data_IF_965666567920
#
_entry.id   IF_965666567920
#
_cell.length_a   1.000
_cell.length_b   1.000
_cell.length_c   1.000
_cell.angle_alpha   90.00
_cell.angle_beta   90.00
_cell.angle_gamma   90.00
#
_symmetry.space_group_name_H-M   'P 1'
#
loop_
_entity.id
_entity.type
_entity.pdbx_description
1 polymer ?
#
# COMPACT_ATOMS: atom_id res chain seq x y z
N UNK A 1 -0.38 27.73 7.39
CA UNK A 1 -0.40 26.94 8.22
C UNK A 1 0.59 26.84 9.58
N UNK A 2 -0.19 27.65 10.76
CA UNK A 2 0.76 27.18 12.38
C UNK A 2 1.07 25.75 12.09
N UNK A 3 2.30 25.50 12.88
CA UNK A 3 2.93 24.24 12.67
C UNK A 3 2.09 23.21 13.67
N UNK A 4 1.18 22.87 14.06
CA UNK A 4 0.86 21.79 14.59
C UNK A 4 1.41 20.73 14.98
N UNK A 5 1.71 20.92 16.27
CA UNK A 5 2.28 19.58 16.06
C UNK A 5 1.37 17.97 16.72
N UNK A 6 1.84 17.27 16.40
CA UNK A 6 1.29 15.69 16.44
C UNK A 6 1.36 15.19 17.80
N UNK A 7 0.46 15.48 18.18
CA UNK A 7 0.36 14.49 19.52
C UNK A 7 1.04 13.19 19.13
N UNK A 8 0.69 12.25 20.57
CA UNK A 8 1.41 11.17 20.68
C UNK A 8 2.93 10.82 20.98
N UNK A 9 3.35 9.61 20.50
CA UNK A 9 5.00 9.02 20.94
C UNK A 9 5.45 8.73 19.52
N UNK A 10 7.35 8.91 19.80
CA UNK A 10 8.01 8.34 18.69
C UNK A 10 8.72 7.12 19.75
N UNK A 11 8.68 6.41 19.00
CA UNK A 11 9.51 4.60 19.50
C UNK A 11 10.45 4.61 18.84
N UNK A 12 11.62 3.97 19.12
CA UNK A 12 12.58 3.46 18.15
C UNK A 12 12.13 2.12 17.89
N UNK A 13 12.53 1.64 16.34
CA UNK A 13 11.72 0.64 16.09
C UNK A 13 13.06 -1.00 16.56
N UNK A 14 11.99 -1.75 16.88
CA UNK A 14 12.55 -2.65 17.47
C UNK A 14 13.99 -3.27 16.07
N UNK A 15 14.80 -4.02 16.62
CA UNK A 15 15.78 -4.18 16.04
C UNK A 15 17.16 -2.81 15.49
N UNK A 16 16.34 -1.90 15.97
CA UNK A 16 17.55 -0.43 16.25
C UNK A 16 18.06 -0.69 17.05
N UNK A 17 19.35 -0.09 17.07
CA UNK A 17 20.93 0.06 17.61
C UNK A 17 21.11 1.43 17.60
N UNK A 18 21.15 2.33 18.89
CA UNK A 18 21.99 3.42 18.80
C UNK A 18 23.48 3.29 19.30
N UNK A 19 24.73 3.51 18.64
CA UNK A 19 25.95 3.53 18.90
C UNK A 19 26.87 5.05 18.78
N UNK A 20 27.19 5.46 20.24
CA UNK A 20 27.78 6.11 20.40
C UNK A 20 29.34 5.86 20.41
N UNK A 21 30.45 6.44 19.84
CA UNK A 21 32.17 6.10 19.73
C UNK A 21 32.54 7.33 19.06
N UNK A 22 33.73 6.70 19.17
CA UNK A 22 34.76 7.55 18.67
C UNK A 22 35.01 7.94 17.06
N UNK A 23 33.75 7.57 16.22
CA UNK A 23 33.74 7.55 15.13
C UNK A 23 32.31 8.43 14.81
N UNK A 24 32.34 8.65 15.97
CA UNK A 24 30.89 9.78 15.98
C UNK A 24 29.50 8.57 16.09
N UNK A 25 28.12 9.45 16.02
CA UNK A 25 26.80 8.65 16.13
C UNK A 25 26.40 7.92 15.41
N UNK A 26 25.84 6.90 15.69
CA UNK A 26 25.35 5.71 14.47
C UNK A 26 24.40 5.18 14.66
N UNK A 27 23.25 5.20 13.99
CA UNK A 27 21.71 4.76 14.05
C UNK A 27 22.28 3.17 13.05
N UNK A 28 22.14 2.13 13.47
CA UNK A 28 22.10 0.58 13.06
C UNK A 28 20.87 -0.13 12.84
N UNK A 29 20.29 -0.62 11.85
CA UNK A 29 19.22 -1.46 11.84
C UNK A 29 19.62 -2.47 10.83
N UNK A 30 19.35 -4.19 11.37
CA UNK A 30 19.69 -5.28 11.27
C UNK A 30 18.95 -5.61 10.22
N UNK A 31 17.81 -5.10 10.22
CA UNK A 31 16.41 -6.04 8.99
C UNK A 31 15.54 -4.41 8.45
N UNK A 32 15.99 -4.06 7.36
CA UNK A 32 17.10 -4.21 6.51
C UNK A 32 18.44 -3.77 7.10
N UNK A 33 19.63 -4.45 6.96
CA UNK A 33 20.53 -3.33 6.96
C UNK A 33 20.96 -2.58 6.70
N UNK A 34 21.52 -1.49 7.22
CA UNK A 34 21.26 -0.28 7.24
C UNK A 34 22.18 0.65 8.19
N UNK A 35 23.26 1.68 7.99
CA UNK A 35 23.69 2.31 8.75
C UNK A 35 23.75 3.66 8.23
N UNK A 36 23.28 4.94 9.61
CA UNK A 36 22.78 6.41 9.00
C UNK A 36 23.55 6.49 10.30
N UNK A 37 24.30 7.78 9.77
CA UNK A 37 25.37 8.58 10.46
C UNK A 37 24.19 9.71 11.17
N UNK A 38 24.52 10.09 12.58
CA UNK A 38 23.68 11.49 12.94
C UNK A 38 24.57 11.92 13.77
N UNK A 39 24.34 13.51 14.02
CA UNK A 39 24.80 13.87 15.09
C UNK A 39 24.61 14.12 16.47
N UNK A 40 25.22 14.52 17.18
CA UNK A 40 25.34 14.27 18.69
C UNK A 40 24.26 14.83 19.22
N UNK A 41 23.23 15.41 18.76
CA UNK A 41 21.97 16.64 19.32
C UNK A 41 20.43 15.36 18.60
N UNK A 42 20.84 14.55 17.27
CA UNK A 42 20.09 14.03 16.82
C UNK A 42 20.03 12.63 17.46
N UNK A 43 21.15 11.95 18.16
CA UNK A 43 21.24 11.20 18.84
C UNK A 43 20.80 10.93 20.33
N UNK A 44 21.01 12.89 20.95
CA UNK A 44 19.94 13.01 22.07
C UNK A 44 18.49 12.98 22.27
N UNK A 45 18.04 13.04 20.80
CA UNK A 45 16.35 12.77 20.52
C UNK A 45 16.34 11.46 20.38
N UNK A 46 17.12 10.71 19.64
CA UNK A 46 16.88 9.00 19.18
C UNK A 46 16.88 8.28 20.71
N UNK A 47 17.95 8.32 21.57
CA UNK A 47 17.91 7.60 22.99
C UNK A 47 16.60 7.90 23.77
N UNK A 48 16.16 9.12 23.86
CA UNK A 48 14.65 9.74 24.53
C UNK A 48 13.54 8.54 23.64
N UNK A 49 13.95 8.18 22.31
CA UNK A 49 12.77 7.38 21.90
C UNK A 49 12.81 5.71 22.35
N UNK A 50 13.62 5.72 23.22
CA UNK A 50 14.49 4.14 23.35
C UNK A 50 13.33 3.91 24.31
N UNK A 51 12.24 4.76 25.13
CA UNK A 51 11.32 4.58 26.42
C UNK A 51 9.62 5.56 25.34
N UNK A 52 9.89 6.14 24.84
CA UNK A 52 8.76 6.88 24.08
C UNK A 52 9.23 8.42 24.38
N UNK A 53 9.29 9.55 23.54
CA UNK A 53 9.38 10.69 23.27
C UNK A 53 7.79 11.12 22.42
N UNK A 54 7.75 12.38 23.40
CA UNK A 54 6.55 13.05 23.27
C UNK A 54 6.97 14.26 22.72
N UNK A 55 6.89 14.65 21.41
CA UNK A 55 7.51 16.31 21.54
C UNK A 55 6.88 17.76 22.38
N UNK A 56 5.62 17.44 23.28
CA UNK A 56 5.05 18.66 24.00
C UNK A 56 6.03 18.28 25.38
N UNK A 57 6.70 16.85 25.16
CA UNK A 57 7.36 16.86 26.95
C UNK A 57 9.06 17.59 26.85
N UNK A 58 9.32 18.24 25.70
CA UNK A 58 11.01 17.92 25.71
C UNK A 58 11.22 19.19 25.14
N UNK A 59 10.68 20.45 24.39
CA UNK A 59 11.41 21.06 23.53
C UNK A 59 10.67 22.58 23.73
N UNK A 60 11.34 23.73 23.93
CA UNK A 60 11.09 24.85 23.66
C UNK A 60 10.59 24.97 21.83
N UNK A 61 9.98 26.35 21.59
CA UNK A 61 9.19 26.27 20.68
C UNK A 61 10.35 26.33 19.23
N UNK A 62 11.56 27.23 19.40
CA UNK A 62 12.86 27.67 19.02
C UNK A 62 12.90 25.80 17.75
N UNK A 63 13.23 24.79 19.20
CA UNK A 63 13.73 23.26 18.86
C UNK A 63 12.96 22.41 18.07
N UNK A 64 11.60 22.51 18.39
CA UNK A 64 10.65 21.72 18.22
C UNK A 64 10.47 21.27 16.44
N UNK A 65 10.47 22.49 15.81
CA UNK A 65 10.42 21.94 14.05
C UNK A 65 11.49 21.43 13.60
N UNK A 66 12.81 21.52 13.76
CA UNK A 66 14.04 21.02 13.80
C UNK A 66 13.80 19.49 14.44
N UNK A 67 12.98 18.77 15.85
CA UNK A 67 13.37 17.64 16.60
C UNK A 67 11.84 16.93 15.44
N UNK A 68 10.84 17.82 15.19
CA UNK A 68 9.71 17.46 14.66
C UNK A 68 10.23 16.80 13.23
N UNK A 69 11.23 17.45 12.50
CA UNK A 69 11.87 16.84 11.08
C UNK A 69 12.81 15.91 11.56
N UNK A 70 13.63 15.97 12.57
CA UNK A 70 14.79 14.81 12.47
C UNK A 70 13.02 13.38 12.66
N UNK A 71 12.56 13.72 13.55
CA UNK A 71 11.35 11.94 13.98
C UNK A 71 10.77 12.21 12.82
N UNK A 72 9.97 12.92 11.52
CA UNK A 72 9.57 12.99 10.33
C UNK A 72 10.92 11.75 9.36
N UNK A 73 12.01 12.81 9.72
CA UNK A 73 12.51 11.72 8.66
C UNK A 73 13.10 10.33 9.39
N UNK A 74 13.48 10.16 10.29
CA UNK A 74 13.51 9.05 11.01
C UNK A 74 12.36 7.70 10.79
N UNK A 75 11.06 8.49 11.13
CA UNK A 75 10.12 7.73 10.93
C UNK A 75 9.81 7.21 9.37
N UNK A 76 10.24 7.62 8.37
CA UNK A 76 10.59 7.19 7.12
C UNK A 76 11.26 6.20 6.77
N UNK A 77 12.62 6.94 7.50
CA UNK A 77 13.82 5.67 7.28
C UNK A 77 13.26 4.56 7.79
N UNK A 78 12.23 4.46 8.66
CA UNK A 78 11.92 3.44 9.65
C UNK A 78 12.78 2.88 10.62
N UNK A 79 13.42 3.72 11.00
CA UNK A 79 14.19 4.19 12.56
C UNK A 79 13.19 4.21 13.59
N UNK A 80 12.11 4.62 13.53
CA UNK A 80 11.18 5.35 14.67
C UNK A 80 9.52 4.56 14.06
N UNK A 81 9.19 4.16 14.91
CA UNK A 81 7.57 4.17 14.86
C UNK A 81 7.06 5.30 15.65
N UNK A 82 5.89 5.71 15.58
CA UNK A 82 4.56 6.74 16.07
C UNK A 82 3.86 6.43 16.48
N UNK A 83 3.26 6.33 18.01
CA UNK A 83 1.78 5.74 18.34
C UNK A 83 0.78 6.89 18.69
N UNK A 84 -0.41 7.29 18.58
CA UNK A 84 -0.97 8.58 18.86
C UNK A 84 -1.57 8.45 20.79
N UNK A 85 -1.83 9.16 21.09
CA UNK A 85 -1.68 9.51 22.74
C UNK A 85 -2.51 8.41 22.96
N UNK A 86 -2.99 7.74 24.14
CA UNK A 86 -3.79 7.06 24.48
C UNK A 86 -5.21 7.85 25.23
N UNK A 87 -5.26 8.87 24.57
CA UNK A 87 -6.60 9.81 25.25
C UNK A 87 -7.80 9.32 24.37
N UNK A 88 -8.76 9.91 24.81
CA UNK A 88 -10.04 9.35 23.81
C UNK A 88 -10.32 9.95 23.17
N UNK A 89 -10.48 10.24 21.14
CA UNK A 89 -10.68 10.65 20.67
C UNK A 89 -11.74 10.25 20.04
N UNK A 90 -12.65 10.56 19.98
CA UNK A 90 -14.18 10.81 19.53
C UNK A 90 -15.04 11.97 18.94
N UNK A 91 -14.17 11.98 17.55
CA UNK A 91 -14.92 12.91 16.88
C UNK A 91 -16.44 12.75 16.50
N UNK A 92 -17.21 13.38 15.97
CA UNK A 92 -18.48 13.13 14.91
C UNK A 92 -17.99 12.38 13.82
N UNK A 93 -18.59 11.46 13.57
CA UNK A 93 -17.80 10.56 12.26
C UNK A 93 -19.28 10.24 11.43
N UNK A 94 -19.03 10.47 10.37
CA UNK A 94 -20.28 10.07 8.79
C UNK A 94 -19.58 9.23 8.05
N UNK A 95 -20.15 8.23 8.47
CA UNK A 95 -19.87 6.97 7.85
C UNK A 95 -20.90 6.58 5.94
N UNK A 96 -20.38 6.24 5.09
CA UNK A 96 -20.88 6.39 3.49
C UNK A 96 -20.90 5.29 3.49
N UNK A 97 -21.64 4.94 2.75
CA UNK A 97 -21.79 3.96 2.40
C UNK A 97 -22.50 4.07 1.06
N UNK A 98 -21.73 3.96 -0.21
CA UNK A 98 -22.38 3.74 -1.39
C UNK A 98 -23.53 2.33 -2.42
N UNK A 99 -24.10 2.68 -2.88
CA UNK A 99 -24.99 1.51 -2.81
C UNK A 99 -25.99 1.26 -4.41
N UNK A 100 -25.70 -0.15 -4.91
CA UNK A 100 -26.11 0.14 -6.47
C UNK A 100 -26.19 -1.45 -6.41
N UNK A 101 -27.85 -1.80 -6.54
CA UNK A 101 -28.44 -3.32 -6.83
C UNK A 101 -27.58 -3.78 -5.94
N UNK A 102 -27.87 -4.11 -5.02
CA UNK A 102 -27.10 -4.91 -3.88
C UNK A 102 -27.83 -5.09 -2.44
N UNK A 103 -29.05 -5.74 -2.91
CA UNK A 103 -29.84 -6.30 -2.26
C UNK A 103 -29.92 -7.38 -1.16
N UNK A 104 -28.87 -8.01 -1.64
CA UNK A 104 -28.17 -9.34 -0.79
C UNK A 104 -27.05 -8.68 0.26
N UNK A 105 -26.24 -8.16 0.02
CA UNK A 105 -24.64 -7.73 0.26
C UNK A 105 -25.24 -6.39 1.42
N UNK A 106 -25.92 -5.80 1.25
CA UNK A 106 -26.24 -4.67 2.00
C UNK A 106 -26.36 -4.66 4.04
N UNK A 107 -27.08 -5.50 3.72
CA UNK A 107 -27.95 -5.95 4.98
C UNK A 107 -26.91 -5.90 5.91
N UNK A 108 -25.69 -7.21 6.12
CA UNK A 108 -24.63 -7.55 6.52
C UNK A 108 -23.44 -6.20 7.09
N UNK A 109 -23.71 -5.37 6.19
CA UNK A 109 -22.77 -4.26 6.16
C UNK A 109 -23.55 -3.45 6.90
N UNK A 110 -24.74 -3.07 6.85
CA UNK A 110 -25.27 -2.11 8.20
C UNK A 110 -25.30 -2.47 9.12
N UNK A 111 -25.57 -3.76 9.83
CA UNK A 111 -25.53 -4.94 10.49
C UNK A 111 -24.30 -4.65 11.57
N UNK A 112 -22.98 -4.46 10.65
CA UNK A 112 -22.24 -4.06 11.24
C UNK A 112 -21.56 -2.66 11.69
N UNK A 113 -22.12 -1.83 11.24
CA UNK A 113 -21.92 -0.90 11.16
C UNK A 113 -22.76 -0.21 12.58
N UNK A 114 -23.92 -0.98 12.80
CA UNK A 114 -25.36 -0.29 13.91
C UNK A 114 -24.15 -0.80 14.90
N UNK A 115 -23.44 -2.05 14.77
CA UNK A 115 -22.69 -2.75 16.29
C UNK A 115 -21.07 -2.11 16.28
N UNK A 116 -20.88 -1.18 15.68
CA UNK A 116 -19.74 -0.76 16.08
C UNK A 116 -19.42 0.00 17.46
N UNK A 117 -18.43 -0.33 18.35
CA UNK A 117 -17.78 -0.37 19.41
C UNK A 117 -17.32 1.42 19.40
N UNK A 118 -18.03 2.46 19.07
CA UNK A 118 -18.16 3.41 18.98
C UNK A 118 -19.36 4.48 19.28
N UNK A 119 -19.45 5.52 20.03
CA UNK A 119 -20.78 5.79 20.49
C UNK A 119 -21.75 6.05 19.30
N UNK A 120 -22.77 6.10 19.51
CA UNK A 120 -24.03 5.86 18.62
C UNK A 120 -24.23 7.48 18.58
N UNK A 121 -24.52 8.61 19.83
CA UNK A 121 -24.33 9.40 19.41
C UNK A 121 -23.14 10.51 19.06
N UNK A 122 -22.04 9.87 18.52
CA UNK A 122 -20.79 10.68 17.89
C UNK A 122 -20.73 9.75 16.41
N UNK A 123 -21.40 9.14 16.00
CA UNK A 123 -21.42 8.66 14.42
C UNK A 123 -23.19 8.61 13.78
N UNK A 124 -22.91 8.84 12.40
CA UNK A 124 -23.92 8.69 11.83
C UNK A 124 -23.78 7.62 10.26
N UNK A 125 -24.89 6.92 9.74
CA UNK A 125 -24.54 6.24 8.49
C UNK A 125 -25.27 6.84 7.73
N UNK A 126 -24.85 7.09 6.89
CA UNK A 126 -25.19 7.62 5.09
C UNK A 126 -24.94 6.81 3.69
N UNK A 127 -26.55 6.02 4.07
CA UNK A 127 -26.65 5.01 2.66
C UNK A 127 -26.95 6.18 1.26
N UNK A 128 -25.64 5.90 0.53
CA UNK A 128 -26.29 6.75 -0.77
C UNK A 128 -26.55 5.38 -1.92
N UNK A 129 -27.86 5.52 -1.69
CA UNK A 129 -28.24 4.57 -3.19
C UNK A 129 -28.23 5.41 -5.11
N UNK A 130 -27.41 4.48 -5.45
CA UNK A 130 -27.17 5.20 -7.14
C UNK A 130 -28.11 4.89 -8.47
N UNK A 131 -29.43 4.90 -7.56
CA UNK A 131 -30.61 4.84 -8.31
C UNK A 131 -30.61 3.08 -8.54
N UNK A 132 -31.10 2.48 -7.61
CA UNK A 132 -30.64 0.73 -7.30
C UNK A 132 -32.34 0.50 -7.93
N UNK A 133 -32.53 -0.77 -8.71
CA UNK A 133 -33.39 -1.31 -9.71
C UNK A 133 -34.56 -2.51 -8.52
N UNK A 134 -33.44 -3.22 -8.06
CA UNK A 134 -33.69 -4.22 -7.25
C UNK A 134 -34.21 -3.63 -6.00
N UNK A 135 -33.94 -5.18 -4.91
CA UNK A 135 -34.99 -4.35 -3.35
C UNK A 135 -33.73 -4.00 -2.78
N UNK A 136 -32.43 -3.19 -2.92
CA UNK A 136 -31.62 -2.64 -2.18
C UNK A 136 -32.49 -1.45 -1.17
N UNK A 137 -33.81 -0.50 -1.92
CA UNK A 137 -34.02 0.65 -1.47
C UNK A 137 -34.98 -0.21 0.06
N UNK A 138 -35.50 -0.92 -0.25
CA UNK A 138 -36.47 -1.56 0.54
C UNK A 138 -35.59 -2.49 1.68
N UNK A 139 -34.33 -3.61 1.47
CA UNK A 139 -33.59 -3.34 2.70
C UNK A 139 -33.13 -2.00 3.49
N UNK A 140 -32.83 -1.06 2.84
CA UNK A 140 -32.14 -0.46 3.56
C UNK A 140 -33.23 0.31 4.69
N UNK A 141 -34.14 0.26 4.18
CA UNK A 141 -35.30 1.31 4.84
C UNK A 141 -35.82 0.57 6.18
N UNK A 142 -35.08 -0.69 5.81
CA UNK A 142 -35.50 -1.61 7.64
C UNK A 142 -34.50 -1.39 8.83
N UNK A 143 -33.35 -0.41 8.23
CA UNK A 143 -32.44 -0.12 9.07
C UNK A 143 -32.24 1.58 9.60
N UNK A 144 -32.06 1.47 10.78
CA UNK A 144 -31.75 3.13 11.40
C UNK A 144 -30.66 3.66 10.33
N UNK A 145 -30.49 4.01 9.69
CA UNK A 145 -29.58 4.71 8.80
C UNK A 145 -30.18 6.43 8.05
N UNK A 146 -29.77 6.85 7.68
CA UNK A 146 -29.62 7.91 6.51
C UNK A 146 -29.89 7.49 5.07
N UNK A 147 -30.86 7.43 4.54
CA UNK A 147 -31.19 6.85 2.99
C UNK A 147 -31.35 8.10 2.16
N UNK A 148 -30.07 8.39 1.39
CA UNK A 148 -29.93 9.25 0.28
C UNK A 148 -29.93 8.49 -1.19
N UNK A 149 -31.14 8.70 -2.13
CA UNK A 149 -31.48 7.89 -3.78
C UNK A 149 -31.18 9.18 -4.26
N UNK A 150 -30.09 8.76 -5.29
CA UNK A 150 -29.77 9.41 -6.54
C UNK A 150 -30.74 9.60 -7.65
N UNK A 151 -31.01 10.44 -8.42
CA UNK A 151 -32.09 10.03 -9.44
C UNK A 151 -31.85 9.46 -10.26
N UNK A 152 -30.33 9.04 -10.56
CA UNK A 152 -30.12 7.87 -11.76
C UNK A 152 -28.85 7.44 -11.32
N UNK A 153 -28.12 6.44 -12.15
CA UNK A 153 -26.96 5.70 -12.12
C UNK A 153 -25.95 6.81 -12.35
N UNK A 154 -24.83 7.45 -11.39
CA UNK A 154 -24.19 8.74 -11.63
C UNK A 154 -22.78 7.68 -11.28
N UNK A 155 -22.51 6.76 -10.57
CA UNK A 155 -21.12 6.05 -10.31
C UNK A 155 -21.05 6.09 -8.96
N UNK A 156 -20.09 5.15 -8.55
CA UNK A 156 -19.95 5.28 -6.83
C UNK A 156 -19.30 6.48 -6.23
N UNK A 157 -18.37 7.13 -7.17
CA UNK A 157 -17.55 7.96 -7.08
C UNK A 157 -18.52 9.38 -6.52
N UNK A 158 -19.78 9.46 -7.57
CA UNK A 158 -20.54 10.27 -7.30
C UNK A 158 -21.84 10.60 -6.20
N UNK A 159 -21.94 8.76 -5.70
CA UNK A 159 -22.62 8.65 -4.39
C UNK A 159 -21.81 9.31 -3.24
N UNK A 160 -20.59 8.81 -3.04
CA UNK A 160 -19.93 9.66 -2.05
C UNK A 160 -19.84 10.95 -1.78
N UNK A 161 -19.22 11.43 -2.80
CA UNK A 161 -19.94 12.70 -3.00
C UNK A 161 -20.83 13.28 -2.54
N UNK A 162 -22.16 12.80 -2.78
CA UNK A 162 -23.16 13.10 -2.37
C UNK A 162 -23.43 12.80 -0.74
N UNK A 163 -22.53 12.02 -0.48
CA UNK A 163 -22.63 11.05 1.18
C UNK A 163 -21.68 12.15 1.77
N UNK A 164 -20.52 12.50 1.28
CA UNK A 164 -19.99 13.80 1.86
C UNK A 164 -20.70 15.27 2.21
N UNK A 165 -21.04 15.30 0.85
CA UNK A 165 -22.52 16.72 0.97
C UNK A 165 -23.52 16.40 2.00
N UNK A 166 -23.77 15.59 2.41
CA UNK A 166 -24.61 15.58 3.49
C UNK A 166 -24.32 15.20 4.77
N UNK A 167 -22.85 14.61 4.79
CA UNK A 167 -22.50 14.33 6.04
C UNK A 167 -22.45 15.64 6.94
N UNK A 168 -22.58 15.09 8.33
CA UNK A 168 -22.23 16.19 9.88
C UNK A 168 -21.03 15.96 10.39
N UNK A 169 -20.49 14.93 10.21
CA UNK A 169 -19.12 14.90 10.93
C UNK A 169 -17.58 15.11 10.34
N UNK A 170 -17.07 15.53 11.60
CA UNK A 170 -15.56 16.06 10.88
C UNK A 170 -14.50 15.29 10.37
N UNK A 171 -14.80 13.85 10.23
CA UNK A 171 -13.95 12.71 9.76
C UNK A 171 -15.18 12.00 8.83
N UNK A 172 -15.15 11.73 7.68
CA UNK A 172 -15.81 11.02 6.65
C UNK A 172 -15.05 9.71 6.91
N UNK A 173 -16.12 8.62 6.97
CA UNK A 173 -15.35 6.92 6.92
C UNK A 173 -16.38 6.40 5.54
N UNK A 174 -15.22 6.09 4.38
CA UNK A 174 -15.96 5.19 3.31
C UNK A 174 -15.83 3.91 3.46
N UNK A 175 -16.62 2.85 3.25
CA UNK A 175 -17.01 1.22 3.51
C UNK A 175 -17.74 1.40 2.37
N UNK A 176 -17.48 0.23 1.78
CA UNK A 176 -18.54 -0.09 0.34
C UNK A 176 -19.83 -1.48 0.26
N UNK A 177 -20.55 -1.42 0.00
CA UNK A 177 -21.91 -2.18 0.51
C UNK A 177 -21.96 -3.54 0.69
N UNK A 178 -20.60 -4.33 -0.04
CA UNK A 178 -19.77 -5.16 0.12
C UNK A 178 -19.16 -5.67 1.19
N UNK A 179 -18.96 -5.17 1.94
CA UNK A 179 -17.74 -4.95 3.12
C UNK A 179 -18.66 -5.11 4.62
N UNK A 180 -18.01 -5.38 5.57
CA UNK A 180 -18.47 -5.74 6.95
C UNK A 180 -17.27 -5.13 7.43
N UNK A 181 -17.31 -3.99 9.03
CA UNK A 181 -16.62 -3.70 9.65
C UNK A 181 -16.23 -4.35 10.75
N UNK A 182 -15.18 -4.68 11.28
CA UNK A 182 -15.12 -5.11 12.58
C UNK A 182 -15.03 -4.18 13.71
N UNK A 183 -15.86 -4.74 15.06
CA UNK A 183 -16.54 -3.87 16.06
C UNK A 183 -15.92 -2.38 16.28
N UNK A 184 -13.99 -2.54 16.46
CA UNK A 184 -13.04 -1.72 16.63
C UNK A 184 -12.55 -0.95 15.64
N UNK A 185 -13.42 -1.19 14.48
CA UNK A 185 -12.73 -0.32 13.00
C UNK A 185 -12.50 1.61 13.35
N UNK A 186 -13.37 1.91 13.65
CA UNK A 186 -13.00 3.06 14.23
C UNK A 186 -12.35 3.79 15.42
N UNK A 187 -12.85 2.92 16.09
CA UNK A 187 -11.35 3.21 17.42
C UNK A 187 -10.08 2.85 17.26
N UNK A 188 -9.81 2.08 16.25
CA UNK A 188 -8.32 1.69 16.00
C UNK A 188 -8.11 2.71 14.91
N UNK A 189 -8.82 3.18 13.85
CA UNK A 189 -8.16 4.34 12.88
C UNK A 189 -8.66 5.55 13.14
N UNK A 190 -9.45 6.45 14.27
CA UNK A 190 -9.91 7.52 14.49
C UNK A 190 -8.11 8.01 15.52
N UNK A 191 -7.70 7.53 16.45
CA UNK A 191 -6.60 7.98 16.86
C UNK A 191 -5.37 8.41 16.37
N UNK A 192 -5.30 8.10 14.97
CA UNK A 192 -4.21 8.56 13.66
C UNK A 192 -4.03 9.97 13.75
N UNK A 193 -5.62 10.30 13.78
CA UNK A 193 -6.18 12.17 13.73
C UNK A 193 -5.65 12.95 14.23
N UNK A 194 -5.03 12.89 15.79
CA UNK A 194 -4.23 13.46 16.49
C UNK A 194 -2.93 13.94 15.89
N UNK A 195 -2.06 13.30 15.06
CA UNK A 195 -1.67 13.96 13.73
C UNK A 195 -2.48 15.36 12.93
N UNK A 196 -2.42 16.10 12.78
CA UNK A 196 -3.53 17.13 12.38
C UNK A 196 -2.50 17.62 10.99
N UNK A 197 -2.26 16.80 10.36
CA UNK A 197 -1.19 17.24 8.85
C UNK A 197 -2.03 16.17 8.37
N UNK A 198 -1.98 14.82 9.25
CA UNK A 198 -2.81 13.17 8.36
C UNK A 198 -4.26 13.54 8.12
N UNK A 199 -4.08 13.59 6.45
CA UNK A 199 -5.68 13.96 5.93
C UNK A 199 -6.68 13.02 5.50
N UNK A 200 -5.82 11.58 5.80
CA UNK A 200 -6.36 10.71 5.39
C UNK A 200 -5.43 9.43 6.02
N UNK A 201 -6.61 8.19 6.66
CA UNK A 201 -6.08 7.00 7.00
C UNK A 201 -7.01 5.54 6.58
N UNK A 202 -6.31 4.59 5.84
CA UNK A 202 -6.76 3.69 5.30
C UNK A 202 -6.28 2.54 6.51
N UNK A 203 -7.39 1.29 6.74
CA UNK A 203 -7.24 0.34 7.11
C UNK A 203 -6.80 -0.93 6.72
N UNK A 204 -6.84 -2.20 7.42
CA UNK A 204 -6.48 -3.73 6.56
C UNK A 204 -8.17 -3.99 5.74
N UNK A 205 -7.94 -4.36 4.86
CA UNK A 205 -9.21 -5.12 4.02
C UNK A 205 -8.67 -6.11 3.99
N UNK A 206 -9.50 -7.44 4.76
CA UNK A 206 -9.63 -8.33 4.91
C UNK A 206 -10.44 -9.08 3.87
N UNK A 207 -10.15 -10.23 3.71
CA UNK A 207 -10.92 -11.60 2.41
C UNK A 207 -11.44 -12.57 3.56
N UNK A 208 -12.88 -12.60 3.46
CA UNK A 208 -13.60 -13.66 4.32
C UNK A 208 -12.93 -15.01 3.85
N UNK A 209 -12.73 -16.19 4.30
CA UNK A 209 -12.09 -16.97 3.99
C UNK A 209 -13.18 -17.92 3.04
N UNK A 210 -13.20 -17.79 1.87
CA UNK A 210 -14.15 -18.36 0.77
C UNK A 210 -13.53 -20.04 0.49
N UNK A 211 -14.07 -20.92 -0.34
CA UNK A 211 -13.70 -22.38 -0.26
C UNK A 211 -13.17 -22.47 -1.98
N UNK A 212 -13.64 -21.90 -2.40
CA UNK A 212 -13.43 -21.39 -4.13
C UNK A 212 -11.87 -21.82 -4.33
N UNK A 213 -11.29 -21.82 -5.25
CA UNK A 213 -9.80 -21.78 -5.54
C UNK A 213 -9.35 -20.07 -5.80
N UNK A 214 -10.29 -19.40 -6.57
CA UNK A 214 -10.63 -18.01 -6.78
C UNK A 214 -10.54 -17.07 -5.04
N UNK A 215 -11.11 -17.51 -4.59
CA UNK A 215 -11.29 -17.15 -3.54
C UNK A 215 -9.71 -17.08 -2.55
N UNK A 216 -9.58 -18.89 -2.29
CA UNK A 216 -8.22 -19.05 -1.73
C UNK A 216 -6.71 -18.10 -2.37
N UNK A 217 -7.16 -18.11 -3.61
CA UNK A 217 -6.02 -16.81 -4.71
C UNK A 217 -6.38 -15.47 -3.72
N UNK A 218 -7.64 -15.06 -4.41
CA UNK A 218 -7.76 -13.35 -3.55
C UNK A 218 -7.81 -13.05 -2.33
N UNK A 219 -7.66 -14.23 -1.37
CA UNK A 219 -7.49 -14.00 -0.07
C UNK A 219 -5.80 -13.62 0.14
N UNK A 220 -4.74 -14.22 -0.91
CA UNK A 220 -3.51 -13.74 -0.57
C UNK A 220 -3.09 -12.81 -1.45
N UNK A 221 -3.88 -12.57 -2.80
CA UNK A 221 -3.59 -11.61 -3.97
C UNK A 221 -4.56 -10.66 -4.27
N UNK A 222 -5.45 -9.92 -3.23
CA UNK A 222 -6.63 -9.54 -3.24
C UNK A 222 -5.19 -7.58 -3.67
N UNK A 223 -5.49 -6.93 -4.50
CA UNK A 223 -5.50 -5.71 -4.80
C UNK A 223 -5.41 -4.47 -3.62
N UNK A 224 -6.30 -5.07 -2.91
CA UNK A 224 -7.22 -4.31 -1.92
C UNK A 224 -6.26 -4.60 -0.15
N UNK A 225 -5.33 -5.61 -0.10
CA UNK A 225 -4.66 -6.19 0.92
C UNK A 225 -3.70 -5.19 1.12
N UNK A 226 -3.38 -4.14 1.49
CA UNK A 226 -1.85 -3.27 1.50
C UNK A 226 -0.93 -4.05 2.35
N UNK A 227 -1.12 -5.02 2.53
CA UNK A 227 -0.09 -5.94 3.88
C UNK A 227 -0.05 -5.37 5.41
N UNK A 228 0.62 -5.93 5.99
CA UNK A 228 0.90 -6.05 7.49
C UNK A 228 1.75 -4.85 8.16
N UNK A 229 2.20 -3.91 7.12
CA UNK A 229 3.11 -2.70 7.70
C UNK A 229 2.58 -1.70 7.36
N UNK A 230 2.46 -0.84 8.57
CA UNK A 230 2.24 0.44 8.48
C UNK A 230 3.07 1.36 7.20
N UNK A 231 2.36 2.01 6.63
CA UNK A 231 2.86 3.16 5.49
C UNK A 231 2.48 4.30 5.33
N UNK A 232 3.29 5.51 5.20
CA UNK A 232 3.20 6.92 5.34
C UNK A 232 3.20 6.95 3.79
N UNK A 233 2.26 7.82 2.91
CA UNK A 233 2.18 8.03 1.57
C UNK A 233 2.33 10.02 1.86
N UNK A 234 3.54 10.32 0.89
CA UNK A 234 3.53 11.81 1.04
C UNK A 234 4.24 11.84 -0.07
N UNK A 235 4.56 13.62 -0.49
CA UNK A 235 5.29 13.92 -1.40
C UNK A 235 4.97 13.69 -3.00
N UNK A 236 4.94 14.22 -4.05
CA UNK A 236 4.39 14.44 -4.86
C UNK A 236 4.74 12.91 -6.60
N UNK A 237 5.65 12.46 -5.60
CA UNK A 237 6.18 11.55 -6.91
C UNK A 237 6.05 10.08 -5.67
N UNK A 238 4.84 10.23 -4.97
CA UNK A 238 4.68 8.68 -4.89
C UNK A 238 3.43 8.38 -5.25
N UNK A 239 3.77 6.67 -5.54
CA UNK A 239 2.49 5.78 -6.02
C UNK A 239 1.81 5.26 -4.58
N UNK A 240 1.66 6.05 -3.99
CA UNK A 240 0.68 5.56 -2.72
C UNK A 240 -0.59 5.77 -2.54
N UNK A 241 -1.65 4.86 -2.27
CA UNK A 241 -2.82 4.83 -2.17
C UNK A 241 -3.56 4.05 -0.98
N UNK A 242 -4.81 4.40 -1.14
CA UNK A 242 -5.81 3.82 -0.26
C UNK A 242 -7.47 3.29 -0.65
N UNK A 243 -7.40 2.25 -0.59
CA UNK A 243 -8.81 1.77 -1.17
C UNK A 243 -9.94 2.43 -0.70
N UNK A 244 -10.88 2.96 -1.04
CA UNK A 244 -12.24 3.68 -0.67
C UNK A 244 -13.17 2.95 0.11
N UNK A 245 -12.68 1.58 0.04
CA UNK A 245 -13.76 0.27 0.75
C UNK A 245 -13.12 0.27 2.38
N UNK A 246 -11.93 1.02 2.94
CA UNK A 246 -11.49 1.21 4.21
C UNK A 246 -10.49 2.73 4.35
N UNK A 247 -11.78 3.49 4.40
CA UNK A 247 -10.63 5.50 4.20
C UNK A 247 -11.46 5.67 5.16
N UNK A 248 -10.95 6.45 6.14
CA UNK A 248 -11.48 7.58 6.59
C UNK A 248 -10.36 9.07 6.42
N UNK A 249 -11.39 9.99 6.14
CA UNK A 249 -10.52 11.19 6.17
C UNK A 249 -11.12 12.58 6.57
N UNK A 250 -10.51 13.53 6.59
CA UNK A 250 -11.23 14.90 7.10
C UNK A 250 -11.92 15.09 5.78
N UNK A 251 -13.36 16.04 6.79
CA UNK A 251 -14.02 16.15 6.01
C UNK A 251 -13.29 17.64 5.15
N UNK A 252 -12.81 18.22 6.10
CA UNK A 252 -12.79 19.78 5.24
C UNK A 252 -11.88 19.28 4.38
N UNK A 253 -10.35 18.49 4.16
CA UNK A 253 -9.72 18.18 2.95
C UNK A 253 -10.02 17.65 2.04
N UNK A 254 -11.18 16.40 2.13
CA UNK A 254 -12.32 16.42 0.92
C UNK A 254 -12.68 17.46 0.33
N UNK A 255 -13.59 17.97 1.11
CA UNK A 255 -14.30 19.24 0.12
C UNK A 255 -13.18 20.10 -0.44
N UNK A 256 -12.13 20.62 -0.07
CA UNK A 256 -11.35 21.89 -0.73
C UNK A 256 -10.43 20.98 -2.08
N UNK A 257 -10.36 19.75 -1.79
CA UNK A 257 -10.18 19.16 -2.94
C UNK A 257 -10.91 18.37 -4.06
N UNK A 258 -12.36 19.17 -3.43
CA UNK A 258 -13.13 18.86 -4.60
C UNK A 258 -13.81 17.38 -4.67
N UNK A 259 -13.31 16.51 -3.80
CA UNK A 259 -13.82 15.17 -4.09
C UNK A 259 -13.04 13.74 -4.92
N UNK A 260 -14.17 12.79 -5.04
CA UNK A 260 -13.50 12.29 -5.91
C UNK A 260 -14.05 12.17 -7.35
N UNK A 261 -13.56 12.06 -8.55
CA UNK A 261 -13.45 12.44 -10.13
C UNK A 261 -14.64 11.42 -10.59
N UNK A 262 -15.54 11.97 -10.77
CA UNK A 262 -16.90 11.11 -10.87
C UNK A 262 -16.76 10.85 -12.33
N UNK A 263 -16.11 11.38 -13.06
CA UNK A 263 -15.45 10.44 -14.08
C UNK A 263 -15.00 9.48 -14.85
N UNK A 264 -14.17 9.32 -13.37
CA UNK A 264 -12.89 7.94 -13.42
C UNK A 264 -14.28 6.74 -12.90
N UNK A 265 -14.61 5.54 -13.48
CA UNK A 265 -15.26 4.66 -13.29
C UNK A 265 -14.49 3.42 -11.96
N UNK A 266 -13.29 3.72 -12.56
CA UNK A 266 -12.09 2.75 -11.65
C UNK A 266 -10.91 3.88 -11.43
N UNK A 267 -9.90 3.38 -10.18
CA UNK A 267 -8.77 3.80 -10.29
C UNK A 267 -9.10 5.80 -9.58
N UNK A 268 -10.29 5.66 -9.11
CA UNK A 268 -10.64 7.31 -8.14
C UNK A 268 -9.91 7.28 -7.08
N UNK A 269 -9.94 6.92 -6.33
CA UNK A 269 -9.48 6.14 -5.37
C UNK A 269 -7.64 6.85 -5.30
N UNK A 270 -6.97 5.96 -6.12
CA UNK A 270 -5.60 5.88 -6.73
C UNK A 270 -5.53 8.20 -7.03
N UNK A 271 -6.76 8.16 -7.82
CA UNK A 271 -6.28 9.53 -8.39
C UNK A 271 -6.58 10.67 -7.04
N UNK A 272 -7.26 10.34 -6.15
CA UNK A 272 -7.97 11.07 -4.96
C UNK A 272 -6.71 11.14 -3.55
N UNK A 273 -5.75 9.82 -3.93
CA UNK A 273 -4.78 10.00 -2.73
C UNK A 273 -3.65 10.49 -3.08
N UNK A 274 -3.78 10.49 -5.16
CA UNK A 274 -2.31 11.32 -5.67
C UNK A 274 -2.37 12.84 -5.61
N UNK A 275 -3.74 13.38 -5.63
CA UNK A 275 -3.84 14.59 -5.23
C UNK A 275 -3.67 14.91 -4.29
N UNK A 276 -4.21 14.82 -3.27
CA UNK A 276 -3.77 14.76 -1.86
C UNK A 276 -2.55 15.52 -1.23
N UNK A 277 -2.06 14.03 -2.30
CA UNK A 277 -0.39 14.00 -2.07
C UNK A 277 0.47 15.32 -2.70
N UNK A 278 -0.25 15.51 -4.02
CA UNK A 278 0.19 16.90 -4.63
C UNK A 278 0.19 18.04 -3.94
N UNK A 279 -1.04 18.23 -2.95
CA UNK A 279 -1.57 19.27 -2.33
C UNK A 279 -0.57 19.47 -1.16
N UNK A 280 0.53 18.58 -0.66
CA UNK A 280 1.13 18.39 0.59
C UNK A 280 0.33 17.34 1.68
N UNK A 281 -0.67 17.24 1.35
CA UNK A 281 -1.21 16.34 2.60
C UNK A 281 -0.54 14.99 2.67
N UNK A 282 -0.27 14.63 4.14
CA UNK A 282 0.08 13.30 4.48
C UNK A 282 -1.11 12.17 4.57
N UNK A 283 -0.87 10.87 4.13
CA UNK A 283 -2.00 9.89 3.66
C UNK A 283 -1.15 8.44 4.65
N UNK A 284 -2.01 7.93 5.92
CA UNK A 284 -1.07 6.70 6.18
C UNK A 284 -2.36 5.68 5.97
N UNK A 285 -1.68 4.12 5.95
CA UNK A 285 -2.36 3.16 6.01
C UNK A 285 -1.56 2.16 7.15
N UNK A 286 -2.53 1.82 7.65
CA UNK A 286 -2.19 1.07 9.14
C UNK A 286 -2.89 -0.33 9.07
N UNK A 287 -2.47 -0.98 9.02
CA UNK A 287 -2.71 -2.66 9.87
C UNK A 287 -3.92 -3.06 10.24
N UNK A 288 -4.71 -1.95 11.13
CA UNK A 288 -5.67 -1.70 12.46
C UNK A 288 -6.63 -1.53 11.06
N UNK A 289 -8.05 -1.35 12.30
CA UNK A 289 -8.91 -1.27 11.82
C UNK A 289 -9.61 -2.19 10.50
N UNK A 290 -9.89 -3.33 10.86
CA UNK A 290 -10.27 -4.20 9.85
C UNK A 290 -11.47 -3.78 9.47
N UNK A 291 -11.73 -4.01 7.88
CA UNK A 291 -13.18 -4.28 7.19
C UNK A 291 -12.99 -5.75 6.58
N UNK A 292 -13.64 -6.44 6.17
CA UNK A 292 -13.77 -7.57 5.46
C UNK A 292 -14.41 -7.19 3.68
N UNK A 293 -13.76 -7.54 3.06
CA UNK A 293 -14.17 -7.04 1.85
C UNK A 293 -14.96 -8.51 0.81
N UNK A 294 -16.24 -9.00 0.57
CA UNK A 294 -16.59 -9.97 -0.14
C UNK A 294 -16.21 -10.09 -1.56
N UNK A 295 -15.41 -10.77 -2.05
CA UNK A 295 -15.02 -10.71 -3.26
C UNK A 295 -15.75 -11.58 -4.50
N UNK A 296 -15.89 -11.10 -5.55
CA UNK A 296 -16.36 -11.50 -6.60
C UNK A 296 -15.60 -13.04 -6.92
N UNK A 297 -16.76 -13.83 -6.55
CA UNK A 297 -16.49 -15.57 -6.74
C UNK A 297 -16.32 -15.84 -8.31
N UNK A 298 -16.85 -15.21 -9.21
CA UNK A 298 -17.11 -15.43 -10.85
C UNK A 298 -15.75 -15.27 -11.09
N UNK A 299 -15.38 -16.14 -11.89
CA UNK A 299 -13.51 -16.24 -12.88
C UNK A 299 -14.06 -14.75 -13.49
N UNK A 300 -14.81 -14.79 -14.65
CA UNK A 300 -14.37 -13.80 -15.61
C UNK A 300 -15.15 -12.21 -15.27
N UNK A 301 -15.79 -12.02 -14.06
CA UNK A 301 -16.13 -10.85 -13.33
C UNK A 301 -15.29 -10.19 -12.67
N UNK A 302 -14.04 -11.32 -11.97
CA UNK A 302 -13.24 -10.84 -11.29
C UNK A 302 -12.09 -10.37 -12.63
N UNK A 303 -11.70 -11.36 -13.46
CA UNK A 303 -10.56 -10.94 -14.62
C UNK A 303 -11.08 -9.79 -15.41
N UNK A 304 -12.09 -9.26 -15.69
CA UNK A 304 -12.94 -8.22 -16.12
C UNK A 304 -12.15 -7.29 -15.31
N UNK A 305 -12.65 -7.62 -14.00
CA UNK A 305 -12.20 -6.19 -12.93
C UNK A 305 -10.84 -5.45 -12.75
N UNK A 306 -9.72 -7.20 -13.37
CA UNK A 306 -8.63 -6.56 -13.48
C UNK A 306 -8.67 -6.10 -14.51
N UNK A 307 -8.58 -6.16 -15.59
CA UNK A 307 -9.03 -5.34 -16.83
C UNK A 307 -9.27 -3.96 -16.67
N UNK A 308 -10.47 -3.49 -15.95
CA UNK A 308 -10.51 -2.26 -16.14
C UNK A 308 -9.88 -1.48 -15.07
N UNK A 309 -9.24 -2.32 -13.89
CA UNK A 309 -8.10 -1.32 -13.23
C UNK A 309 -6.83 -0.86 -14.09
N UNK A 310 -6.87 -1.47 -15.18
CA UNK A 310 -5.95 -1.69 -16.11
C UNK A 310 -5.59 -0.17 -16.64
N UNK A 311 -7.32 -0.41 -17.25
CA UNK A 311 -7.75 0.79 -18.51
C UNK A 311 -7.33 2.45 -17.20
N UNK A 312 -7.37 2.56 -16.08
CA UNK A 312 -7.11 3.63 -15.33
C UNK A 312 -5.86 3.67 -15.57
N UNK A 313 -4.70 3.12 -15.47
CA UNK A 313 -3.49 3.29 -15.08
C UNK A 313 -2.77 4.48 -16.05
N UNK A 314 -3.37 3.91 -17.48
CA UNK A 314 -2.83 5.14 -18.46
C UNK A 314 -3.58 6.83 -18.67
N UNK A 315 -4.34 6.84 -17.82
CA UNK A 315 -5.10 8.37 -17.72
C UNK A 315 -4.31 8.69 -16.40
N UNK A 316 -4.32 7.88 -15.58
CA UNK A 316 -3.26 8.47 -13.93
C UNK A 316 -2.16 8.75 -14.31
N UNK A 317 -1.42 8.13 -14.61
CA UNK A 317 0.10 8.45 -15.32
C UNK A 317 -0.01 9.63 -16.23
N UNK A 318 -0.87 10.09 -17.57
CA UNK A 318 -0.94 11.17 -18.21
C UNK A 318 -0.97 12.01 -17.40
N UNK A 319 -2.14 12.42 -15.89
CA UNK A 319 -2.47 13.18 -15.13
C UNK A 319 -1.52 13.65 -14.13
N UNK A 320 -0.38 12.97 -13.64
CA UNK A 320 0.20 13.02 -12.67
C UNK A 320 1.36 12.58 -13.20
N UNK A 321 2.10 13.05 -14.12
CA UNK A 321 3.46 12.98 -14.81
C UNK A 321 4.99 12.71 -14.14
N UNK A 322 5.10 13.54 -12.58
CA UNK A 322 5.78 13.57 -11.96
C UNK A 322 5.71 12.35 -11.05
N UNK A 323 4.74 11.38 -10.92
CA UNK A 323 5.05 10.00 -10.45
C UNK A 323 5.68 9.40 -10.98
N UNK A 324 6.71 8.42 -10.84
CA UNK A 324 7.23 7.51 -11.74
C UNK A 324 7.80 6.46 -10.98
N UNK A 325 7.25 5.08 -11.50
CA UNK A 325 7.46 3.98 -10.68
C UNK A 325 9.22 3.89 -10.37
N UNK A 326 9.43 4.20 -9.14
CA UNK A 326 10.92 3.94 -8.64
C UNK A 326 11.24 2.43 -9.40
N UNK A 327 12.15 2.21 -9.89
CA UNK A 327 12.90 0.46 -10.25
C UNK A 327 14.12 0.84 -9.16
N UNK A 328 14.35 -0.63 -8.36
CA UNK A 328 15.55 -0.44 -7.51
C UNK A 328 16.70 -0.71 -8.15
N UNK A 329 17.31 0.25 -9.01
CA UNK A 329 18.29 0.13 -9.62
C UNK A 329 19.68 0.20 -9.14
N UNK A 330 20.38 -0.97 -9.51
CA UNK A 330 21.71 -0.95 -8.89
C UNK A 330 22.47 -1.64 -9.58
N UNK A 331 23.89 -1.32 -10.35
CA UNK A 331 24.53 -1.58 -11.64
C UNK A 331 25.46 -3.49 -11.29
N UNK A 332 25.81 -3.46 -10.49
CA UNK A 332 25.75 -4.99 -9.70
C UNK A 332 24.75 -6.06 -9.81
N UNK A 333 23.73 -5.90 -9.54
CA UNK A 333 22.73 -6.43 -9.66
C UNK A 333 22.08 -6.90 -11.14
N UNK A 334 22.31 -5.56 -11.82
CA UNK A 334 21.70 -5.57 -13.47
C UNK A 334 22.86 -6.18 -14.32
N UNK A 335 24.21 -5.96 -13.54
CA UNK A 335 25.35 -6.84 -14.35
C UNK A 335 25.14 -8.87 -14.27
N UNK A 336 24.68 -8.82 -12.80
CA UNK A 336 24.58 -10.04 -12.53
C UNK A 336 23.16 -10.65 -12.85
N UNK A 337 22.04 -9.67 -12.95
CA UNK A 337 21.23 -10.46 -13.90
C UNK A 337 21.14 -10.31 -15.51
N UNK A 338 22.09 -9.93 -16.25
CA UNK A 338 22.18 -9.98 -17.17
C UNK A 338 23.45 -11.16 -17.64
N UNK A 339 24.15 -11.82 -16.53
CA UNK A 339 25.13 -12.34 -16.97
C UNK A 339 24.14 -13.70 -16.36
N UNK A 340 23.23 -13.94 -16.04
CA UNK A 340 22.57 -15.25 -15.95
C UNK A 340 21.56 -14.54 -16.87
N UNK A 341 21.26 -14.27 -17.24
CA UNK A 341 20.39 -14.52 -18.59
C UNK A 341 21.08 -14.58 -19.86
N UNK A 342 22.07 -13.71 -19.71
CA UNK A 342 22.81 -14.44 -21.08
C UNK A 342 23.84 -15.91 -21.22
N UNK A 343 24.67 -16.65 -20.04
CA UNK A 343 24.31 -17.30 -19.15
C UNK A 343 23.53 -18.81 -19.83
N UNK A 344 22.17 -18.56 -19.18
CA UNK A 344 21.04 -19.28 -19.68
C UNK A 344 20.51 -19.38 -21.55
N UNK A 345 20.35 -18.10 -21.65
CA UNK A 345 20.47 -18.01 -23.30
C UNK A 345 21.91 -18.95 -24.14
N UNK A 346 23.06 -18.62 -23.82
CA UNK A 346 23.97 -19.19 -24.44
C UNK A 346 24.36 -20.64 -23.90
N UNK A 347 23.76 -21.05 -22.90
CA UNK A 347 23.80 -22.65 -21.84
C UNK A 347 25.19 -22.66 -21.46
N UNK A 348 25.83 -21.84 -20.97
CA UNK A 348 27.58 -21.45 -20.62
C UNK A 348 27.26 -21.78 -19.24
N UNK A 349 27.70 -22.65 -18.68
CA UNK A 349 28.24 -23.05 -17.13
C UNK A 349 28.84 -21.90 -16.80
N UNK A 350 30.25 -21.88 -17.75
CA UNK A 350 30.74 -21.07 -16.92
C UNK A 350 30.47 -19.78 -16.25
N UNK A 351 29.66 -18.97 -17.48
CA UNK A 351 28.89 -17.35 -16.51
C UNK A 351 28.27 -17.64 -15.69
N UNK A 352 27.45 -18.64 -15.58
CA UNK A 352 26.27 -19.29 -14.20
C UNK A 352 27.36 -19.08 -13.21
N UNK A 353 28.54 -19.93 -13.32
CA UNK A 353 29.23 -19.84 -11.98
C UNK A 353 29.75 -18.79 -11.86
N UNK A 354 30.57 -17.51 -12.60
CA UNK A 354 31.01 -16.56 -12.37
C UNK A 354 29.57 -16.01 -11.24
N UNK A 355 28.86 -15.75 -11.81
CA UNK A 355 27.70 -14.92 -11.09
C UNK A 355 27.24 -15.67 -9.55
N UNK A 356 27.56 -16.82 -9.64
CA UNK A 356 27.38 -17.63 -8.09
C UNK A 356 28.91 -17.32 -7.54
N UNK A 357 29.80 -17.20 -7.84
CA UNK A 357 30.88 -16.86 -7.25
C UNK A 357 30.90 -15.66 -6.72
N UNK A 358 30.57 -14.32 -7.53
CA UNK A 358 30.17 -12.64 -7.12
C UNK A 358 29.44 -12.83 -5.61
N UNK A 359 28.02 -13.58 -6.11
CA UNK A 359 27.00 -13.71 -4.99
C UNK A 359 27.93 -13.92 -3.47
N UNK A 360 29.12 -14.82 -3.66
CA UNK A 360 29.88 -15.64 -2.07
C UNK A 360 30.64 -14.27 -1.89
N UNK A 361 31.41 -13.44 -3.06
CA UNK A 361 32.16 -12.40 -2.76
C UNK A 361 31.85 -11.30 -2.40
N UNK A 362 30.67 -10.41 -2.91
CA UNK A 362 30.24 -9.54 -2.72
C UNK A 362 29.77 -9.11 -1.39
N UNK A 363 29.27 -10.16 -0.50
CA UNK A 363 29.12 -9.89 0.65
C UNK A 363 30.36 -9.96 1.77
N UNK A 364 31.33 -10.43 1.72
CA UNK A 364 33.02 -10.71 2.16
C UNK A 364 32.77 -9.02 2.19
N UNK A 365 33.18 -8.59 0.80
CA UNK A 365 34.17 -7.42 0.70
C UNK A 365 33.04 -6.51 1.37
N UNK A 366 31.64 -5.95 1.31
CA UNK A 366 30.33 -5.50 1.78
C UNK A 366 31.01 -5.39 3.03
N UNK A 367 31.08 -6.60 4.02
CA UNK A 367 31.50 -6.53 5.27
C UNK A 367 32.59 -5.80 5.51
N UNK A 368 34.23 -6.35 4.77
CA UNK A 368 35.58 -5.83 5.07
C UNK A 368 34.96 -4.30 4.94
N UNK A 369 34.31 -3.51 3.94
CA UNK A 369 34.34 -2.47 3.90
C UNK A 369 33.31 -1.71 4.94
N UNK A 370 32.06 -2.14 5.17
CA UNK A 370 31.20 -1.55 6.26
C UNK A 370 32.30 -1.73 7.84
N UNK A 371 33.10 -2.74 8.63
CA UNK A 371 33.64 -3.17 9.13
C UNK A 371 35.06 -1.69 9.29
N UNK A 372 35.53 -1.27 8.19
CA UNK A 372 36.63 -0.33 8.30
C UNK A 372 36.05 0.99 8.27
N UNK A 373 34.61 1.24 7.66
CA UNK A 373 34.09 2.32 8.02
C UNK A 373 33.53 3.28 8.89
N UNK A 374 33.21 1.69 9.53
CA UNK A 374 32.32 2.40 11.01
C UNK A 374 33.08 1.82 12.04
N UNK A 375 33.92 1.24 12.36
CA UNK A 375 34.36 -0.14 13.36
C UNK A 375 33.68 -0.60 13.96
N UNK A 376 32.80 -1.37 13.42
CA UNK A 376 31.73 -1.97 13.88
C UNK A 376 31.98 -3.49 13.36
N UNK A 377 32.13 -4.86 14.02
CA UNK A 377 31.88 -5.80 13.56
C UNK A 377 30.45 -6.66 13.50
N UNK A 378 29.87 -7.16 12.41
CA UNK A 378 29.15 -7.84 12.09
C UNK A 378 29.17 -9.15 11.58
N UNK A 379 28.00 -10.22 11.88
CA UNK A 379 28.25 -11.63 11.63
C UNK A 379 28.23 -11.52 10.20
N UNK A 380 28.70 -12.52 9.24
CA UNK A 380 29.07 -12.10 7.86
C UNK A 380 27.49 -12.86 7.36
N UNK A 381 26.76 -13.44 7.58
CA UNK A 381 25.26 -14.00 6.95
C UNK A 381 24.38 -12.59 6.92
N UNK A 382 25.00 -11.65 8.43
CA UNK A 382 23.62 -10.65 8.06
C UNK A 382 24.11 -9.85 6.76
N UNK A 383 25.53 -9.86 6.24
CA UNK A 383 26.01 -9.47 4.63
C UNK A 383 25.10 -10.49 3.53
N UNK A 384 25.10 -11.50 3.92
CA UNK A 384 24.87 -12.28 2.65
C UNK A 384 23.25 -12.41 2.67
N UNK A 385 22.33 -12.29 3.83
CA UNK A 385 21.15 -12.12 3.93
C UNK A 385 20.67 -10.65 2.91
N UNK A 386 21.48 -9.44 3.71
CA UNK A 386 20.78 -8.21 3.00
C UNK A 386 21.41 -8.39 1.36
N UNK A 387 22.59 -8.43 1.16
CA UNK A 387 23.14 -9.00 -0.40
C UNK A 387 21.62 -9.50 -1.36
N UNK A 388 21.96 -11.05 -0.29
CA UNK A 388 20.74 -11.91 -1.82
C UNK A 388 19.57 -11.37 -1.74
N UNK A 389 18.89 -10.61 -0.51
CA UNK A 389 17.17 -9.42 -0.42
C UNK A 389 17.33 -8.68 -1.52
N UNK A 390 18.42 -8.09 -1.74
CA UNK A 390 18.97 -7.06 -2.61
C UNK A 390 18.94 -7.17 -3.87
N UNK A 391 19.31 -8.44 -4.63
CA UNK A 391 19.49 -9.14 -6.02
C UNK A 391 18.14 -9.63 -6.31
N UNK A 392 17.89 -10.58 -5.43
CA UNK A 392 16.07 -10.85 -4.90
C UNK A 392 15.25 -10.14 -5.57
N UNK A 393 15.16 -8.50 -4.77
CA UNK A 393 14.35 -7.51 -5.35
C UNK A 393 14.52 -7.33 -6.36
N UNK A 394 15.61 -6.95 -7.10
CA UNK A 394 16.06 -6.75 -8.23
C UNK A 394 15.45 -7.46 -9.01
N UNK A 395 15.71 -8.76 -9.09
CA UNK A 395 15.11 -9.93 -10.28
C UNK A 395 13.13 -9.63 -10.15
N UNK A 396 13.14 -9.52 -8.65
CA UNK A 396 11.63 -9.43 -8.56
C UNK A 396 10.68 -8.61 -9.51
N UNK A 397 10.97 -7.32 -9.12
CA UNK A 397 10.69 -6.26 -9.59
C UNK A 397 10.92 -6.33 -11.37
N UNK A 398 12.21 -6.34 -11.62
CA UNK A 398 12.28 -7.00 -13.11
C UNK A 398 11.44 -7.83 -14.00
N UNK A 399 11.44 -8.87 -13.10
CA UNK A 399 10.22 -10.48 -13.34
C UNK A 399 8.92 -9.92 -13.65
N UNK A 400 8.74 -8.95 -12.66
CA UNK A 400 6.94 -8.51 -11.87
C UNK A 400 6.64 -7.66 -12.97
N UNK A 401 7.41 -6.54 -13.23
CA UNK A 401 7.21 -5.72 -14.62
C UNK A 401 7.28 -6.21 -16.23
N UNK A 402 7.72 -6.98 -16.44
CA UNK A 402 7.83 -7.96 -17.49
C UNK A 402 6.49 -8.94 -17.01
N UNK A 403 5.90 -9.35 -16.12
CA UNK A 403 4.88 -10.04 -16.42
C UNK A 403 3.68 -9.24 -16.32
N UNK A 404 3.82 -8.06 -15.49
CA UNK A 404 2.60 -7.19 -15.68
C UNK A 404 2.39 -6.20 -16.76
N UNK A 405 3.10 -6.01 -17.45
CA UNK A 405 3.22 -4.94 -18.80
C UNK A 405 3.43 -5.81 -20.31
N UNK A 406 4.18 -6.93 -20.08
CA UNK A 406 4.56 -7.53 -21.15
C UNK A 406 4.77 -8.97 -21.33
N UNK A 407 3.54 -9.57 -20.61
CA UNK A 407 3.71 -10.82 -20.29
C UNK A 407 3.21 -11.86 -22.06
N UNK A 408 2.78 -11.42 -22.92
CA UNK A 408 2.29 -11.79 -23.47
C UNK A 408 2.77 -11.50 -25.06
N UNK A 409 3.76 -10.27 -24.94
CA UNK A 409 4.89 -10.26 -26.03
C UNK A 409 6.57 -10.84 -25.73
N UNK A 410 6.17 -11.08 -24.15
CA UNK A 410 7.39 -12.23 -23.61
C UNK A 410 6.84 -13.64 -24.15
N UNK A 411 5.97 -14.41 -24.00
CA UNK A 411 5.57 -15.43 -24.48
C UNK A 411 5.66 -15.64 -26.12
N UNK A 412 4.69 -14.87 -27.13
CA UNK A 412 5.61 -14.33 -28.19
C UNK A 412 6.73 -14.55 -28.89
N UNK A 413 7.84 -14.15 -28.18
CA UNK A 413 9.21 -13.75 -28.29
C UNK A 413 9.79 -15.04 -27.67
N UNK A 414 9.18 -15.79 -26.71
CA UNK A 414 9.76 -17.37 -26.42
C UNK A 414 9.69 -18.28 -27.40
N UNK A 415 8.36 -17.99 -28.51
CA UNK A 415 8.34 -18.98 -29.89
C UNK A 415 9.42 -18.65 -30.71
N UNK A 416 9.51 -17.43 -31.03
CA UNK A 416 10.22 -16.55 -32.27
C UNK A 416 11.85 -16.64 -32.12
N UNK A 417 12.31 -17.03 -30.18
CA UNK A 417 13.65 -16.68 -29.91
C UNK A 417 13.89 -17.95 -28.87
N UNK A 418 13.91 -19.14 -29.54
CA UNK A 418 13.89 -20.32 -28.45
C UNK A 418 14.91 -20.18 -27.23
N UNK A 419 15.98 -19.35 -27.53
CA UNK A 419 16.87 -19.02 -26.73
C UNK A 419 16.42 -18.18 -25.52
N UNK A 420 15.83 -17.25 -25.92
CA UNK A 420 15.41 -16.50 -24.52
C UNK A 420 13.95 -17.25 -23.95
N UNK A 421 13.43 -18.58 -24.24
CA UNK A 421 12.55 -19.22 -23.83
C UNK A 421 12.69 -19.40 -22.28
N UNK A 422 13.79 -20.08 -21.77
CA UNK A 422 14.10 -20.31 -20.33
C UNK A 422 14.16 -18.97 -19.65
N UNK A 423 15.27 -18.49 -20.28
CA UNK A 423 14.82 -17.05 -19.18
C UNK A 423 13.95 -16.56 -18.65
N UNK A 424 13.31 -16.26 -20.00
CA UNK A 424 11.82 -15.61 -19.54
C UNK A 424 11.02 -16.02 -18.98
N UNK A 425 10.55 -17.66 -18.66
CA UNK A 425 10.04 -18.57 -17.89
C UNK A 425 10.37 -18.12 -17.04
N UNK A 426 11.61 -17.97 -16.51
CA UNK A 426 12.45 -17.89 -15.24
C UNK A 426 11.67 -16.64 -14.41
N UNK A 427 12.49 -15.28 -15.53
CA UNK A 427 11.53 -13.67 -14.90
C UNK A 427 10.08 -14.25 -14.93
N UNK A 428 9.23 -14.92 -15.52
CA UNK A 428 8.04 -14.79 -15.75
C UNK A 428 7.23 -15.55 -14.17
N UNK A 429 7.75 -16.37 -13.83
CA UNK A 429 7.70 -17.44 -12.41
C UNK A 429 7.73 -16.79 -11.25
N UNK A 430 9.49 -16.08 -11.63
CA UNK A 430 9.86 -16.01 -10.08
C UNK A 430 9.11 -14.83 -9.76
N UNK A 431 8.04 -13.79 -9.62
CA UNK A 431 7.21 -13.33 -8.81
C UNK A 431 6.40 -14.05 -8.13
N UNK A 432 5.43 -15.03 -8.94
CA UNK A 432 4.65 -15.79 -8.27
C UNK A 432 5.34 -16.94 -7.26
N UNK A 433 6.75 -17.42 -7.74
CA UNK A 433 6.92 -18.38 -6.53
C UNK A 433 7.81 -17.44 -5.40
N UNK A 434 7.94 -15.90 -5.58
CA UNK A 434 8.41 -15.59 -3.96
C UNK A 434 6.92 -14.83 -3.21
N UNK A 435 6.05 -14.75 -3.95
CA UNK A 435 4.59 -14.15 -3.42
C UNK A 435 4.02 -15.63 -2.83
N UNK A 436 3.71 -16.85 -3.54
CA UNK A 436 3.67 -18.01 -3.55
C UNK A 436 3.94 -18.43 -1.66
N UNK A 437 5.43 -18.50 -1.77
CA UNK A 437 5.99 -18.88 -0.30
C UNK A 437 6.17 -17.94 0.68
N UNK A 438 5.73 -16.52 0.19
CA UNK A 438 6.12 -15.66 1.16
C UNK A 438 4.19 -15.10 2.01
N UNK A 439 3.06 -15.39 1.36
CA UNK A 439 1.80 -15.77 1.55
C UNK A 439 1.47 -16.93 1.62
N UNK A 440 2.02 -17.97 1.34
CA UNK A 440 1.43 -19.44 1.68
C UNK A 440 -0.15 -19.66 1.53
N UNK A 441 -0.50 -19.22 0.02
CA UNK A 441 -2.11 -19.87 0.10
C UNK A 441 -2.12 -20.80 0.47
N UNK A 442 -3.49 -21.13 0.43
CA UNK A 442 -4.21 -23.04 0.71
C UNK A 442 -4.46 -23.43 -0.95
N UNK A 443 -3.49 -23.29 -2.01
CA UNK A 443 -3.74 -23.54 -3.02
C UNK A 443 -1.94 -24.46 -3.68
N UNK A 444 -2.29 -25.23 -4.47
CA UNK A 444 -1.18 -25.91 -5.22
C UNK A 444 -0.08 -24.23 -5.97
N UNK A 445 0.48 -24.83 -5.96
CA UNK A 445 1.86 -23.54 -6.67
C UNK A 445 1.45 -23.95 -8.45
N UNK A 446 0.89 -24.64 -9.44
CA UNK A 446 0.39 -24.78 -10.45
C UNK A 446 -1.02 -23.88 -10.86
N UNK A 447 -1.82 -24.33 -9.26
CA UNK A 447 -3.23 -23.79 -9.65
C UNK A 447 -2.98 -21.75 -9.23
N UNK A 448 -1.80 -21.74 -8.70
CA UNK A 448 -1.52 -20.29 -8.33
C UNK A 448 -1.15 -19.41 -9.47
N UNK A 449 0.06 -20.19 -9.86
CA UNK A 449 0.90 -19.23 -10.77
C UNK A 449 -0.23 -19.03 -11.93
N UNK A 450 -0.87 -20.44 -12.60
CA UNK A 450 -1.88 -20.07 -13.03
C UNK A 450 -2.65 -18.73 -13.41
N UNK A 451 -3.56 -18.60 -12.04
CA UNK A 451 -4.34 -17.51 -11.58
C UNK A 451 -3.71 -16.01 -11.85
N UNK A 452 -2.05 -16.19 -11.19
CA UNK A 452 -1.18 -15.32 -11.48
C UNK A 452 -0.95 -14.49 -12.52
N UNK A 453 -0.63 -15.76 -13.81
CA UNK A 453 -0.79 -15.02 -15.31
C UNK A 453 -2.06 -14.31 -15.89
N UNK A 454 -2.96 -15.34 -15.60
CA UNK A 454 -4.19 -14.73 -16.17
C UNK A 454 -4.14 -13.80 -15.84
N UNK A 455 -4.28 -12.98 -14.35
CA UNK A 455 -4.53 -12.04 -13.68
C UNK A 455 -3.97 -10.91 -14.44
N UNK A 456 -2.47 -11.27 -14.62
CA UNK A 456 -1.29 -10.09 -15.04
C UNK A 456 -2.20 -10.04 -16.86
N UNK A 457 -2.41 -11.05 -17.52
CA UNK A 457 -2.34 -10.77 -18.80
C UNK A 457 -3.92 -9.78 -19.06
N UNK A 458 -4.73 -10.04 -18.42
CA UNK A 458 -6.06 -8.98 -18.17
C UNK A 458 -5.79 -8.03 -17.98
N UNK A 459 -4.99 -7.56 -16.93
CA UNK A 459 -4.62 -6.29 -16.55
C UNK A 459 -3.37 -5.72 -17.61
N UNK A 460 -2.59 -6.58 -17.91
CA UNK A 460 -2.20 -5.94 -19.30
C UNK A 460 -2.62 -5.42 -20.71
N UNK A 461 -3.61 -6.38 -20.97
CA UNK A 461 -4.86 -5.70 -21.44
C UNK A 461 -5.65 -4.46 -21.13
N UNK A 462 -6.04 -4.76 -20.41
CA UNK A 462 -6.79 -3.13 -19.81
C UNK A 462 -5.49 -2.24 -19.81
N UNK A 463 -4.16 -2.25 -19.59
CA UNK A 463 -3.35 -1.07 -19.62
C UNK A 463 -2.87 -0.78 -21.67
N UNK A 464 -3.03 -1.74 -21.97
CA UNK A 464 -2.66 -1.16 -23.46
C UNK A 464 -3.83 -0.42 -24.04
N UNK A 465 -5.19 -1.31 -23.94
CA UNK A 465 -6.65 -0.70 -24.01
C UNK A 465 -6.73 1.04 -23.75
N UNK A 466 -6.41 1.56 -22.14
CA UNK A 466 -6.34 2.48 -22.06
C UNK A 466 -5.06 3.70 -22.92
N UNK A 467 -4.03 2.60 -23.16
CA UNK A 467 -3.13 3.78 -23.62
C UNK A 467 -3.32 3.65 -25.05
N UNK A 468 -4.17 3.11 -25.82
CA UNK A 468 -4.77 2.99 -26.83
C UNK A 468 -6.08 4.52 -26.63
N UNK A 469 -6.56 4.45 -26.01
CA UNK A 469 -7.86 5.39 -25.67
C UNK A 469 -7.22 6.63 -25.46
N UNK A 470 -6.59 7.07 -24.80
CA UNK A 470 -5.48 8.09 -24.57
C UNK A 470 -4.74 8.85 -25.37
N UNK A 471 -4.27 7.49 -26.28
CA UNK A 471 -3.24 8.20 -27.48
C UNK A 471 -1.53 8.03 -26.89
N UNK A 472 -1.53 8.05 -25.88
CA UNK A 472 -0.57 7.56 -25.12
C UNK A 472 0.08 6.65 -24.41
N UNK A 473 1.59 6.15 -24.65
CA UNK A 473 2.26 5.39 -23.98
C UNK A 473 3.11 5.10 -23.26
N UNK A 474 2.97 6.17 -22.51
CA UNK A 474 3.39 6.11 -21.05
C UNK A 474 3.64 5.53 -19.88
#
# INVERSE_FOLDING_TARGET
>A
MGSQTPGGRYHLRNGTRLISGEKGCLVLQIAPLRAIRVNPAAMRVLKRCQTGFSLHEAVDDAHRTAVLSLCDTMYEAGVLDWEPPDDVFEPLVSIVVPVYNRAHEIGPCLESLLHLNYPASRREIIVVDDASVDQTVSVVRGYDVRLLIQPKNMGQSAARNAGVQAAKGEIVAFIDSDCTADPNWLRELLPYFHDPRLALVGGYVDTPRGTSRLDLYEAVHSPLNMGSKRVMGKGEDSVFYVPTCNMLLRKEVYIQTGGLDERLRVGEDVDFCWKLMSMGHRLMYTPEGRVKHKHRNRLLENFKRRFDYGTSEAVLYDRYRQITKRFPWHWDGILLLLLWVTGLMVRSVPLLLVGLVYLIVEPVYKRMRFNRQFGITLPLNKFFSATGKRHLMLAFHFGHHLTRYYLMAAMVLAIFVPQLALPLLALTILPAVVVFFRKKPDLSFPVFLLFFWLEQAFYQSGVFWGCLKQGSFR
#
